data_IF_203963585780
#
_entry.id   IF_203963585780
#
_cell.length_a   1.000
_cell.length_b   1.000
_cell.length_c   1.000
_cell.angle_alpha   90.00
_cell.angle_beta   90.00
_cell.angle_gamma   90.00
#
_symmetry.space_group_name_H-M   'P 1'
#
loop_
_entity.id
_entity.type
_entity.pdbx_description
1 polymer ?
#
# COMPACT_ATOMS: atom_id res chain seq x y z
N UNK A 1 -46.23 -21.50 -33.17
CA UNK A 1 -44.98 -20.48 -33.23
C UNK A 1 -44.46 -19.73 -31.91
N UNK A 2 -43.70 -20.46 -31.10
CA UNK A 2 -43.41 -18.91 -29.65
C UNK A 2 -42.07 -19.18 -30.02
N UNK A 3 -41.33 -17.82 -29.92
CA UNK A 3 -40.38 -17.21 -29.84
C UNK A 3 -39.61 -17.28 -28.40
N UNK A 4 -38.71 -17.81 -28.05
CA UNK A 4 -38.03 -17.48 -26.62
C UNK A 4 -37.18 -16.15 -26.50
N UNK A 5 -37.52 -15.53 -25.04
CA UNK A 5 -36.56 -14.13 -25.27
C UNK A 5 -35.72 -14.43 -24.66
N UNK A 6 -34.13 -14.78 -24.75
CA UNK A 6 -32.74 -14.57 -23.63
C UNK A 6 -32.90 -13.57 -23.33
N UNK A 7 -32.65 -13.52 -21.62
CA UNK A 7 -32.56 -12.40 -21.25
C UNK A 7 -30.87 -11.85 -20.84
N UNK A 8 -29.84 -11.59 -21.40
CA UNK A 8 -28.57 -10.90 -21.45
C UNK A 8 -28.24 -11.07 -20.11
N UNK A 9 -27.14 -11.66 -19.23
CA UNK A 9 -27.10 -11.60 -17.96
C UNK A 9 -26.04 -9.99 -18.28
N UNK A 10 -26.31 -9.22 -17.32
CA UNK A 10 -24.97 -8.49 -17.00
C UNK A 10 -24.00 -8.25 -16.29
N UNK A 11 -22.79 -9.11 -16.76
CA UNK A 11 -21.79 -9.04 -15.36
C UNK A 11 -21.18 -7.82 -15.19
N UNK A 12 -22.07 -7.20 -13.99
CA UNK A 12 -21.40 -5.84 -13.54
C UNK A 12 -20.04 -6.36 -12.98
N UNK A 13 -19.12 -5.82 -13.23
CA UNK A 13 -17.79 -5.45 -12.47
C UNK A 13 -17.98 -5.43 -11.35
N UNK A 14 -17.42 -6.09 -9.97
CA UNK A 14 -17.65 -6.09 -8.66
C UNK A 14 -16.93 -5.23 -8.30
N UNK A 15 -17.83 -4.15 -7.63
CA UNK A 15 -17.43 -2.78 -6.44
C UNK A 15 -16.38 -3.39 -5.15
N UNK A 16 -15.01 -3.11 -5.37
CA UNK A 16 -14.12 -3.58 -4.80
C UNK A 16 -14.87 -3.10 -3.50
N UNK A 17 -15.09 -3.87 -1.96
CA UNK A 17 -15.45 -3.48 -0.81
C UNK A 17 -13.93 -2.79 -0.61
N UNK A 18 -14.51 -0.91 -0.36
CA UNK A 18 -13.79 0.12 0.31
C UNK A 18 -12.83 -0.06 1.65
N UNK A 19 -13.29 -1.52 2.69
CA UNK A 19 -12.87 -1.88 3.71
C UNK A 19 -11.97 -2.61 3.15
N UNK A 20 -11.71 -3.60 1.95
CA UNK A 20 -10.88 -4.37 1.61
C UNK A 20 -9.66 -3.81 1.17
N UNK A 21 -7.97 -3.99 1.80
CA UNK A 21 -6.96 -3.77 0.56
C UNK A 21 -7.39 -3.83 -0.83
N UNK A 22 -7.22 -3.30 -1.50
CA UNK A 22 -7.03 -3.92 -3.41
C UNK A 22 -5.51 -3.94 -3.13
N UNK A 23 -5.08 -5.35 -3.96
CA UNK A 23 -3.88 -5.41 -4.07
C UNK A 23 -3.97 -4.79 -5.49
N UNK A 24 -2.70 -4.32 -6.03
CA UNK A 24 -2.15 -3.19 -7.07
C UNK A 24 -1.12 -3.30 -6.99
N UNK A 25 -0.52 -2.52 -8.09
CA UNK A 25 1.16 -2.37 -8.65
C UNK A 25 1.30 -0.86 -8.45
N UNK A 26 2.54 -0.50 -8.04
CA UNK A 26 3.08 1.14 -8.39
C UNK A 26 3.46 1.38 -9.38
N UNK A 27 2.59 2.42 -9.91
CA UNK A 27 2.56 2.78 -11.19
C UNK A 27 4.46 3.62 -11.90
N UNK A 28 4.57 4.04 -10.74
CA UNK A 28 6.32 4.54 -10.58
C UNK A 28 7.19 3.48 -11.19
N UNK A 29 7.08 2.15 -10.39
CA UNK A 29 8.16 1.59 -10.32
C UNK A 29 7.69 -0.33 -10.61
N UNK A 30 6.49 -0.45 -11.03
CA UNK A 30 5.86 -1.62 -11.24
C UNK A 30 5.86 -2.71 -9.87
N UNK A 31 6.27 -2.11 -8.54
CA UNK A 31 6.12 -3.41 -7.22
C UNK A 31 4.86 -3.23 -6.79
N UNK A 32 4.36 -4.62 -6.34
CA UNK A 32 3.11 -5.10 -6.03
C UNK A 32 3.25 -4.95 -4.56
N UNK A 33 1.57 -4.02 -4.00
CA UNK A 33 1.76 -3.30 -2.76
C UNK A 33 0.23 -2.76 -2.67
N UNK A 34 -0.41 -2.65 -1.73
CA UNK A 34 -1.70 -2.78 -1.00
C UNK A 34 -2.03 -1.98 -1.07
N UNK A 35 -3.33 -1.13 -1.55
CA UNK A 35 -3.93 -0.08 -1.43
C UNK A 35 -5.01 0.34 0.30
N UNK A 36 -4.73 1.05 0.72
CA UNK A 36 -5.07 0.87 1.77
C UNK A 36 -6.08 2.71 1.87
N UNK A 37 -7.45 3.13 2.50
CA UNK A 37 -8.22 4.11 2.27
C UNK A 37 -7.64 4.80 4.01
N UNK A 38 -7.08 5.81 4.42
CA UNK A 38 -6.69 6.40 5.38
C UNK A 38 -7.83 7.08 6.24
N UNK A 39 -8.01 7.41 7.21
CA UNK A 39 -9.15 7.89 8.09
C UNK A 39 -9.86 9.06 7.49
N UNK A 40 -9.06 9.84 6.63
CA UNK A 40 -9.91 10.70 5.95
C UNK A 40 -9.86 10.09 4.34
N UNK A 41 -10.15 9.40 4.32
CA UNK A 41 -10.51 8.88 2.83
C UNK A 41 -10.10 9.16 1.65
N UNK A 42 -8.34 10.09 1.79
CA UNK A 42 -7.85 9.50 1.05
C UNK A 42 -7.11 7.83 0.88
N UNK A 43 -6.49 7.52 -0.46
CA UNK A 43 -5.73 6.50 -0.41
C UNK A 43 -4.39 6.66 -0.46
N UNK A 44 -3.55 5.38 0.12
CA UNK A 44 -2.18 5.01 0.45
C UNK A 44 -1.54 3.93 0.42
N UNK A 45 -0.86 3.73 -0.44
CA UNK A 45 -0.07 2.42 -1.35
C UNK A 45 1.18 2.06 -0.01
N UNK A 46 0.86 0.33 0.73
CA UNK A 46 1.50 0.27 1.64
C UNK A 46 2.61 -0.90 1.04
N UNK A 47 3.50 -0.16 1.77
CA UNK A 47 4.71 -1.60 1.70
C UNK A 47 4.64 -2.45 1.89
N UNK A 48 4.99 -3.82 1.80
CA UNK A 48 4.37 -5.07 1.94
C UNK A 48 5.39 -5.22 3.33
N UNK A 49 5.09 -5.73 4.27
CA UNK A 49 5.55 -6.72 5.52
C UNK A 49 5.75 -6.02 6.87
N UNK A 50 6.04 -5.78 7.80
CA UNK A 50 6.08 -5.02 9.21
C UNK A 50 7.53 -4.51 9.36
N UNK A 51 7.79 -3.70 9.90
CA UNK A 51 9.06 -3.40 10.24
C UNK A 51 9.19 -2.71 11.77
N UNK A 52 10.35 -2.99 12.11
CA UNK A 52 10.43 -2.11 13.60
C UNK A 52 9.88 -0.77 13.62
N UNK A 53 9.04 -0.37 14.77
CA UNK A 53 9.03 1.08 14.82
C UNK A 53 10.03 1.61 15.15
N UNK A 54 11.00 1.63 15.74
CA UNK A 54 11.96 2.28 16.40
C UNK A 54 12.81 2.14 15.46
N UNK A 55 12.89 1.93 13.95
CA UNK A 55 13.85 2.07 13.14
C UNK A 55 13.27 2.69 12.06
N UNK A 56 11.81 3.25 12.26
CA UNK A 56 10.93 3.89 11.16
C UNK A 56 11.18 5.61 11.74
N UNK A 57 11.34 6.29 10.77
CA UNK A 57 11.04 7.85 11.96
C UNK A 57 9.23 8.17 11.52
N UNK A 58 9.17 8.69 13.16
CA UNK A 58 8.19 8.87 13.61
C UNK A 58 7.09 9.22 12.28
N UNK A 59 7.35 10.35 11.73
CA UNK A 59 6.37 10.95 10.57
C UNK A 59 5.86 9.80 9.29
N UNK A 60 6.64 8.64 9.68
CA UNK A 60 6.35 7.81 7.90
C UNK A 60 6.02 6.49 8.84
N UNK A 61 5.44 6.26 10.02
CA UNK A 61 5.04 5.15 10.93
C UNK A 61 3.27 4.93 10.38
N UNK A 62 3.11 4.38 10.05
CA UNK A 62 1.35 3.87 9.81
C UNK A 62 1.08 2.60 10.76
N UNK A 63 -0.07 1.96 10.96
CA UNK A 63 -0.46 0.94 11.55
C UNK A 63 -2.07 0.61 10.40
N UNK A 64 -2.43 -0.26 10.04
CA UNK A 64 -3.77 -0.71 8.92
C UNK A 64 -4.22 -1.45 10.45
N UNK A 65 -5.56 -0.86 10.78
CA UNK A 65 -6.25 -1.22 11.59
C UNK A 65 -7.33 -2.72 11.16
N UNK A 66 -7.87 -3.05 11.93
CA UNK A 66 -8.68 -4.31 11.33
C UNK A 66 -9.62 -4.59 10.23
N UNK A 67 -10.12 -3.16 10.53
CA UNK A 67 -11.26 -3.07 9.27
C UNK A 67 -10.67 -2.09 8.12
N UNK A 68 -9.03 -2.43 7.61
CA UNK A 68 -8.33 -2.50 6.93
C UNK A 68 -7.96 -0.76 6.52
N UNK A 69 -8.44 0.30 7.77
CA UNK A 69 -8.14 1.53 7.56
C UNK A 69 -6.55 1.63 7.76
N UNK A 70 -6.07 2.24 6.98
CA UNK A 70 -4.70 2.93 7.12
C UNK A 70 -4.83 4.08 8.43
N UNK A 71 -3.66 4.21 9.57
CA UNK A 71 -3.68 4.61 10.46
C UNK A 71 -2.38 5.43 10.47
N UNK A 72 -1.84 6.65 10.43
CA UNK A 72 -0.76 7.59 10.44
C UNK A 72 -0.48 7.83 12.34
N UNK A 73 0.35 6.84 12.58
CA UNK A 73 0.85 6.99 13.73
C UNK A 73 1.82 8.47 14.68
N UNK A 74 2.61 8.55 13.66
CA UNK A 74 3.42 9.93 14.09
C UNK A 74 3.90 9.28 14.89
N UNK A 75 4.29 10.79 16.53
CA UNK A 75 5.39 10.18 17.44
C UNK A 75 4.24 8.76 18.27
N UNK A 76 3.41 8.40 18.35
CA UNK A 76 2.88 7.33 19.10
C UNK A 76 3.50 6.15 18.53
N UNK A 77 3.85 5.20 19.55
CA UNK A 77 4.01 3.82 19.38
C UNK A 77 3.31 2.90 20.23
N UNK A 78 2.30 2.56 19.74
CA UNK A 78 1.38 1.69 20.30
C UNK A 78 1.69 0.15 19.77
N UNK A 79 2.45 0.24 19.16
CA UNK A 79 3.34 -1.50 18.63
C UNK A 79 4.55 -1.39 18.44
N UNK A 80 5.28 -2.79 18.83
CA UNK A 80 6.96 -2.64 18.86
C UNK A 80 7.00 -2.37 16.73
N UNK A 81 5.97 -3.16 16.49
CA UNK A 81 5.66 -2.89 14.78
C UNK A 81 5.05 -1.70 13.88
N UNK A 82 5.63 -1.51 12.93
CA UNK A 82 4.57 -0.33 12.31
C UNK A 82 4.87 -1.37 11.02
N UNK A 83 3.73 -0.08 9.63
CA UNK A 83 4.21 0.27 8.30
C UNK A 83 4.44 0.86 7.70
N UNK A 84 4.61 1.10 6.44
CA UNK A 84 5.06 2.45 6.07
C UNK A 84 4.56 2.50 4.34
N UNK A 85 4.49 3.92 3.82
CA UNK A 85 3.83 3.70 2.56
C UNK A 85 4.94 3.10 1.74
N UNK A 86 4.55 2.93 0.63
CA UNK A 86 5.42 2.45 -0.40
C UNK A 86 6.06 3.61 -1.13
N UNK A 87 5.04 4.65 -0.90
CA UNK A 87 6.19 6.00 -1.75
C UNK A 87 7.78 6.15 -1.00
N UNK A 88 7.61 5.83 0.42
CA UNK A 88 8.73 6.23 1.30
C UNK A 88 9.98 5.63 0.51
N UNK A 89 9.28 4.33 0.01
CA UNK A 89 10.77 3.48 -0.33
C UNK A 89 10.94 3.40 -1.93
N UNK A 90 9.90 3.97 -2.63
CA UNK A 90 9.62 3.99 -4.12
C UNK A 90 10.92 4.14 -4.74
N UNK A 91 11.74 3.64 -5.66
CA UNK A 91 13.00 3.80 -6.85
C UNK A 91 12.78 4.47 -7.82
N UNK A 92 11.18 5.26 -7.92
CA UNK A 92 10.36 5.97 -8.90
C UNK A 92 10.42 7.58 -8.32
N UNK A 93 10.59 7.37 -6.94
CA UNK A 93 11.28 8.33 -5.96
C UNK A 93 12.81 8.52 -5.84
N UNK A 94 12.62 9.90 -5.11
CA UNK A 94 13.93 10.02 -4.68
C UNK A 94 14.53 9.28 -3.73
N UNK A 95 15.70 9.45 -3.07
CA UNK A 95 16.28 8.46 -2.46
C UNK A 95 15.73 8.67 -1.02
N UNK A 96 15.52 8.23 0.13
CA UNK A 96 15.49 8.75 1.79
C UNK A 96 16.93 8.89 1.55
N UNK A 97 16.80 10.12 2.74
CA UNK A 97 18.24 10.87 3.01
C UNK A 97 18.17 10.55 5.19
N UNK A 98 17.14 10.33 5.61
CA UNK A 98 16.81 10.45 7.07
C UNK A 98 16.40 8.98 7.61
N UNK A 99 16.88 8.12 6.85
CA UNK A 99 16.44 7.00 7.71
C UNK A 99 17.39 6.03 6.93
N UNK A 100 18.23 5.00 7.56
CA UNK A 100 19.42 4.19 6.87
C UNK A 100 18.32 3.31 6.74
N UNK A 101 17.15 2.47 7.47
CA UNK A 101 16.17 1.26 7.20
C UNK A 101 15.76 1.67 5.54
N UNK A 102 15.09 2.85 5.86
CA UNK A 102 14.09 3.18 4.39
C UNK A 102 15.11 3.21 3.29
N UNK A 103 16.57 3.80 3.17
CA UNK A 103 16.95 3.63 2.41
C UNK A 103 17.72 2.10 1.94
N UNK A 104 17.94 1.44 2.62
CA UNK A 104 18.13 0.33 2.26
C UNK A 104 16.65 -0.64 1.75
N UNK A 105 15.77 -0.28 2.08
CA UNK A 105 14.78 -0.95 1.27
C UNK A 105 14.89 -0.42 0.01
N UNK A 106 14.77 0.93 0.04
CA UNK A 106 15.03 1.99 -1.44
C UNK A 106 15.63 1.25 -2.52
N UNK A 107 17.03 1.17 -1.68
CA UNK A 107 18.23 0.11 -2.63
C UNK A 107 17.58 -1.51 -3.30
N UNK A 108 17.19 -1.89 -2.36
CA UNK A 108 16.60 -3.19 -2.53
C UNK A 108 15.47 -2.79 -3.72
N UNK A 109 14.39 -2.22 -3.59
CA UNK A 109 13.73 -1.97 -4.62
C UNK A 109 13.93 -1.37 -5.95
N UNK A 110 15.43 -0.64 -5.72
CA UNK A 110 16.11 -0.33 -7.20
C UNK A 110 16.63 -1.41 -7.47
N UNK A 111 17.23 -2.06 -7.17
CA UNK A 111 18.12 -3.34 -7.81
C UNK A 111 16.88 -4.08 -8.29
N UNK A 112 15.73 -5.01 -7.69
CA UNK A 112 15.11 -4.94 -8.13
C UNK A 112 14.21 -4.62 -9.54
N UNK A 113 13.93 -3.11 -9.94
CA UNK A 113 13.65 -2.78 -11.12
C UNK A 113 14.35 -3.21 -12.43
N UNK A 114 15.58 -2.65 -11.99
CA UNK A 114 16.67 -2.88 -12.64
C UNK A 114 17.33 -4.30 -13.18
N UNK A 115 16.36 -5.54 -12.29
CA UNK A 115 16.68 -7.03 -13.28
C UNK A 115 15.05 -7.32 -13.90
N UNK A 116 14.74 -6.72 -13.83
CA UNK A 116 13.22 -6.85 -14.68
C UNK A 116 12.96 -5.84 -15.88
#
# INVERSE_FOLDING_TARGET
>A
MTAAVTIAARTGRAVPDPRRPSTGTCDGCGAGAAWHRTLRGRWVLMEPGELAARVVPAGRRWRIAGDGTAVALGSAVPSDTCRISHFDVCPARPAPADSPTLLALWRGHARRRRAR
#
